data_IF_371346803158
#
_entry.id   IF_371346803158
#
_cell.length_a   1.000
_cell.length_b   1.000
_cell.length_c   1.000
_cell.angle_alpha   90.00
_cell.angle_beta   90.00
_cell.angle_gamma   90.00
#
_symmetry.space_group_name_H-M   'P 1'
#
loop_
_entity.id
_entity.type
_entity.pdbx_description
1 polymer ?
#
# COMPACT_ATOMS: atom_id res chain seq x y z
N UNK A 1 18.56 4.36 -32.10
CA UNK A 1 19.13 4.95 -31.17
C UNK A 1 18.29 6.04 -30.42
N UNK A 2 17.57 5.76 -29.42
CA UNK A 2 16.55 7.19 -29.38
C UNK A 2 17.00 7.35 -27.72
N UNK A 3 17.12 8.30 -27.62
CA UNK A 3 17.72 9.19 -26.65
C UNK A 3 15.97 8.98 -25.46
N UNK A 4 16.63 8.09 -24.49
CA UNK A 4 15.44 8.47 -23.52
C UNK A 4 16.00 10.19 -22.06
N UNK A 5 15.26 11.22 -22.87
CA UNK A 5 14.85 12.04 -22.20
C UNK A 5 14.71 12.17 -20.58
N UNK A 6 15.87 11.91 -20.01
CA UNK A 6 15.81 11.89 -18.23
C UNK A 6 15.86 13.53 -18.49
N UNK A 7 15.00 14.47 -19.00
CA UNK A 7 14.85 15.22 -18.23
C UNK A 7 13.67 15.69 -17.37
N UNK A 8 13.75 16.46 -16.32
CA UNK A 8 12.77 17.14 -15.16
C UNK A 8 11.69 16.08 -14.50
N UNK A 9 12.81 15.81 -13.82
CA UNK A 9 11.98 15.94 -12.43
C UNK A 9 12.02 16.82 -11.63
N UNK A 10 10.75 17.31 -11.14
CA UNK A 10 10.68 18.18 -10.31
C UNK A 10 11.46 17.95 -9.27
N UNK A 11 12.95 19.08 -8.98
CA UNK A 11 13.53 19.21 -7.66
C UNK A 11 12.39 18.77 -6.69
N UNK A 12 12.64 18.14 -5.66
CA UNK A 12 11.13 17.39 -4.92
C UNK A 12 12.13 17.93 -3.72
N UNK A 13 11.15 19.67 -3.86
CA UNK A 13 11.66 20.42 -2.08
C UNK A 13 11.64 19.74 -1.22
N UNK A 14 12.60 19.94 -0.34
CA UNK A 14 13.17 19.39 1.37
C UNK A 14 11.65 20.04 2.09
N UNK A 15 11.03 20.75 1.11
CA UNK A 15 10.46 21.30 2.11
C UNK A 15 8.71 20.80 1.95
N UNK A 16 7.94 20.62 3.25
CA UNK A 16 6.73 19.74 2.73
C UNK A 16 5.72 20.93 2.52
N UNK A 17 4.88 20.77 1.49
CA UNK A 17 3.66 21.21 0.93
C UNK A 17 2.42 20.76 1.09
N UNK A 18 1.29 22.01 1.54
CA UNK A 18 -0.04 21.52 2.03
C UNK A 18 -0.29 20.63 0.88
N UNK A 19 -1.22 19.67 1.03
CA UNK A 19 -1.95 18.88 0.47
C UNK A 19 -3.55 18.27 1.41
N UNK A 20 -4.23 18.52 0.79
CA UNK A 20 -5.86 18.04 1.00
C UNK A 20 -6.36 16.85 0.92
N UNK A 21 -6.49 16.12 2.40
CA UNK A 21 -7.61 15.10 2.35
C UNK A 21 -8.85 15.26 1.80
N UNK A 22 -8.73 14.38 0.71
CA UNK A 22 -10.08 13.97 0.05
C UNK A 22 -11.46 12.66 0.60
N UNK A 23 -10.48 12.03 1.33
CA UNK A 23 -11.46 11.18 2.15
C UNK A 23 -11.03 10.38 3.19
N UNK A 24 -11.44 9.92 4.24
CA UNK A 24 -11.04 9.35 5.11
C UNK A 24 -11.84 7.78 5.40
N UNK A 25 -11.64 7.04 4.84
CA UNK A 25 -11.77 5.60 5.14
C UNK A 25 -11.44 4.82 6.41
N UNK A 26 -12.24 4.62 7.86
CA UNK A 26 -11.78 3.87 9.00
C UNK A 26 -12.13 2.38 8.84
N UNK A 27 -10.62 1.49 8.83
CA UNK A 27 -10.94 0.08 8.58
C UNK A 27 -10.74 -0.86 10.13
N UNK A 28 -10.61 0.11 10.79
CA UNK A 28 -10.43 -0.57 12.68
C UNK A 28 -10.47 0.97 13.46
N UNK A 29 -10.34 0.83 14.77
CA UNK A 29 -10.03 2.11 15.51
C UNK A 29 -8.79 2.60 15.05
N UNK A 30 -7.45 1.48 14.91
CA UNK A 30 -6.18 1.96 14.67
C UNK A 30 -5.45 1.96 13.31
N UNK A 31 -6.63 1.67 11.94
CA UNK A 31 -5.60 2.07 11.10
C UNK A 31 -6.96 2.57 10.31
N UNK A 32 -6.58 3.92 9.48
CA UNK A 32 -7.57 4.62 8.33
C UNK A 32 -6.56 4.50 7.08
N UNK A 33 -7.48 5.00 6.32
CA UNK A 33 -7.35 5.32 5.13
C UNK A 33 -7.07 6.53 4.57
N UNK A 34 -6.58 7.25 4.28
CA UNK A 34 -6.22 8.63 4.05
C UNK A 34 -6.32 8.75 2.16
N UNK A 35 -7.04 9.61 1.64
CA UNK A 35 -7.17 9.67 0.37
C UNK A 35 -7.03 11.46 0.00
N UNK A 36 -5.72 11.78 -0.65
CA UNK A 36 -4.49 12.92 -0.32
C UNK A 36 -4.97 13.23 -2.07
N UNK A 37 -4.93 14.73 -2.43
CA UNK A 37 -4.88 15.08 -3.06
C UNK A 37 -3.51 15.87 -3.53
N UNK A 38 -2.61 15.15 -4.86
CA UNK A 38 -1.34 15.64 -4.79
C UNK A 38 -1.65 15.95 -6.58
N UNK A 39 0.15 16.76 -6.75
CA UNK A 39 0.36 17.14 -7.88
C UNK A 39 1.40 16.54 -8.41
N UNK A 40 1.94 15.49 -7.92
CA UNK A 40 2.96 15.08 -8.22
C UNK A 40 2.89 13.27 -8.65
N UNK A 41 3.69 12.38 -9.33
CA UNK A 41 3.78 11.14 -9.35
C UNK A 41 3.81 10.37 -8.12
N UNK A 42 3.23 8.93 -8.74
CA UNK A 42 3.64 7.82 -7.53
C UNK A 42 3.76 6.42 -8.05
N UNK A 43 4.27 6.04 -7.16
CA UNK A 43 4.43 4.49 -7.59
C UNK A 43 4.45 3.37 -6.72
N UNK A 44 3.61 2.28 -6.96
CA UNK A 44 3.85 1.28 -6.07
C UNK A 44 5.46 1.15 -5.11
N UNK A 45 5.13 0.78 -3.85
CA UNK A 45 6.27 0.46 -3.41
C UNK A 45 7.14 1.80 -2.76
N UNK A 46 6.62 3.01 -3.39
CA UNK A 46 7.42 4.25 -2.54
C UNK A 46 6.11 4.85 -1.40
N UNK A 47 6.98 5.81 -0.63
CA UNK A 47 6.29 6.59 0.76
C UNK A 47 6.74 8.13 0.66
N UNK A 48 5.81 8.55 1.11
CA UNK A 48 5.89 10.26 1.76
C UNK A 48 6.22 10.25 3.21
N UNK A 49 6.91 11.49 3.53
CA UNK A 49 6.79 11.94 4.78
C UNK A 49 5.81 12.52 4.74
N UNK A 50 5.16 12.33 5.59
CA UNK A 50 3.42 12.70 6.25
C UNK A 50 4.35 13.93 7.17
N UNK A 51 3.62 15.05 7.41
CA UNK A 51 3.95 15.58 8.68
C UNK A 51 2.90 17.14 8.88
N UNK A 52 2.79 17.32 10.20
CA UNK A 52 1.69 18.09 10.52
C UNK A 52 2.92 18.99 11.51
N UNK A 53 2.67 20.58 11.26
CA UNK A 53 3.30 21.23 12.17
C UNK A 53 3.22 21.57 13.56
N UNK A 54 4.60 21.61 13.99
CA UNK A 54 4.46 21.57 15.40
C UNK A 54 4.50 20.52 16.19
N UNK A 55 4.16 19.25 15.07
CA UNK A 55 4.04 17.75 15.95
C UNK A 55 4.56 16.94 15.33
N UNK A 56 5.35 16.67 13.82
CA UNK A 56 6.34 16.08 13.45
C UNK A 56 6.17 15.35 12.08
N UNK A 57 7.10 14.48 11.90
CA UNK A 57 6.97 14.15 10.19
C UNK A 57 6.89 12.50 10.58
N UNK A 58 6.62 11.86 9.79
CA UNK A 58 6.66 10.31 9.75
C UNK A 58 6.19 9.62 8.31
N UNK A 59 7.49 8.51 8.18
CA UNK A 59 7.67 7.94 6.80
C UNK A 59 5.86 7.19 6.58
N UNK A 60 5.43 7.34 5.69
CA UNK A 60 4.11 6.19 5.35
C UNK A 60 4.46 6.13 3.92
N UNK A 61 4.17 4.48 3.70
CA UNK A 61 4.30 3.75 2.37
C UNK A 61 2.99 4.65 1.79
N UNK A 62 3.26 4.79 0.30
CA UNK A 62 2.04 4.59 -0.83
C UNK A 62 1.21 3.31 -1.38
N UNK A 63 -0.52 3.56 -0.11
CA UNK A 63 -0.82 2.16 -0.27
C UNK A 63 -1.28 1.86 -1.79
N UNK A 64 -1.78 3.13 -2.39
CA UNK A 64 -2.47 3.24 -3.83
C UNK A 64 -2.22 4.23 -4.26
N UNK A 65 -2.59 4.75 -5.56
CA UNK A 65 -2.60 6.04 -5.98
C UNK A 65 -3.46 6.10 -7.83
N UNK A 66 -3.88 7.30 -7.89
CA UNK A 66 -4.11 7.76 -9.42
C UNK A 66 -3.82 8.77 -10.12
N UNK A 67 -4.93 9.44 -10.61
CA UNK A 67 -4.35 10.22 -11.14
C UNK A 67 -4.86 12.21 -10.26
N UNK A 68 -4.08 12.39 -9.98
CA UNK A 68 -4.30 13.31 -9.21
C UNK A 68 -4.28 12.89 -7.81
N UNK A 69 -3.98 11.75 -7.20
CA UNK A 69 -4.49 11.36 -5.52
C UNK A 69 -3.80 10.10 -4.88
N UNK A 70 -2.87 10.35 -4.17
CA UNK A 70 -2.30 9.02 -3.33
C UNK A 70 -3.49 8.31 -2.16
N UNK A 71 -3.15 7.27 -1.69
CA UNK A 71 -3.81 6.96 -0.40
C UNK A 71 -2.58 6.24 -0.09
N UNK A 72 -2.86 6.60 1.84
CA UNK A 72 -2.22 6.26 2.86
C UNK A 72 -2.94 5.47 4.29
N UNK A 73 -2.29 4.29 3.77
CA UNK A 73 -3.15 3.26 5.04
C UNK A 73 -2.26 3.55 5.96
N UNK A 74 -2.67 4.10 7.59
CA UNK A 74 -1.79 4.73 8.28
C UNK A 74 -2.38 4.02 9.84
N UNK A 75 -1.49 3.23 10.46
CA UNK A 75 -1.71 3.26 11.58
C UNK A 75 -1.29 4.10 12.60
N UNK A 76 -2.52 4.18 13.68
CA UNK A 76 -1.77 4.81 15.15
C UNK A 76 -0.89 3.93 15.96
N UNK A 77 -0.14 4.72 16.16
CA UNK A 77 1.11 3.98 16.51
C UNK A 77 1.99 5.06 17.72
N UNK A 78 1.78 6.22 17.31
CA UNK A 78 2.85 7.42 18.14
C UNK A 78 2.13 8.98 17.63
N UNK A 79 2.89 10.00 17.85
CA UNK A 79 2.44 11.24 18.11
C UNK A 79 2.06 11.53 17.26
N UNK A 80 3.04 11.47 15.87
CA UNK A 80 2.03 11.72 14.65
C UNK A 80 1.02 11.19 13.78
N UNK A 81 0.69 10.42 14.04
CA UNK A 81 -0.32 9.28 13.60
C UNK A 81 -1.31 9.45 14.27
N UNK A 82 -1.42 10.22 15.91
CA UNK A 82 -2.75 10.34 16.42
C UNK A 82 -2.68 11.57 15.99
N UNK A 83 -2.14 12.63 16.26
CA UNK A 83 -2.31 14.01 15.74
C UNK A 83 -2.93 13.69 14.08
N UNK A 84 -2.67 13.01 13.22
CA UNK A 84 -3.30 12.33 11.67
C UNK A 84 -4.56 12.10 11.94
N UNK A 85 -5.00 11.32 13.17
CA UNK A 85 -6.22 10.33 13.69
C UNK A 85 -7.21 11.57 14.25
N UNK A 86 -6.93 12.70 14.43
CA UNK A 86 -8.04 14.01 14.63
C UNK A 86 -8.12 15.08 13.23
N UNK A 87 -7.57 14.51 12.08
CA UNK A 87 -8.10 15.16 10.85
C UNK A 87 -9.60 15.19 10.43
N UNK A 88 -9.92 15.88 9.30
CA UNK A 88 -11.01 15.67 8.96
C UNK A 88 -11.08 15.96 7.24
N UNK A 89 -12.07 15.07 6.54
CA UNK A 89 -12.13 15.52 5.12
C UNK A 89 -12.23 16.99 5.06
N UNK A 90 -11.12 17.40 3.78
CA UNK A 90 -10.95 18.85 3.63
C UNK A 90 -9.83 19.44 4.52
N UNK A 91 -9.20 18.92 5.39
CA UNK A 91 -7.88 19.27 6.07
C UNK A 91 -6.81 19.42 5.26
N UNK A 92 -5.98 19.89 5.67
CA UNK A 92 -4.38 19.45 4.93
C UNK A 92 -3.63 18.97 5.81
N UNK A 93 -2.61 18.03 5.15
CA UNK A 93 -1.53 17.39 5.46
C UNK A 93 -0.52 18.39 4.92
N UNK A 94 0.69 18.12 5.39
CA UNK A 94 1.93 18.14 4.28
C UNK A 94 2.64 16.77 4.18
N UNK A 95 3.09 17.21 2.79
CA UNK A 95 3.44 16.23 2.14
C UNK A 95 5.18 16.37 1.81
N UNK A 96 6.28 15.75 1.76
CA UNK A 96 7.14 15.84 0.60
C UNK A 96 7.59 14.42 0.09
N UNK A 97 8.51 14.40 -1.10
CA UNK A 97 8.36 13.02 -1.89
C UNK A 97 7.40 13.13 -3.12
N UNK A 98 7.43 12.14 -3.75
CA UNK A 98 7.42 10.47 -3.17
C UNK A 98 8.94 9.89 -2.89
N UNK A 99 9.24 9.02 -2.42
CA UNK A 99 10.40 8.28 -2.48
C UNK A 99 10.93 7.29 -2.56
N UNK A 100 12.19 6.50 -2.78
CA UNK A 100 12.22 5.44 -3.31
C UNK A 100 11.77 5.15 -4.61
N UNK A 101 12.50 3.63 -4.77
CA UNK A 101 12.53 3.55 -6.65
C UNK A 101 11.15 2.98 -6.88
N UNK A 102 10.17 2.65 -6.17
CA UNK A 102 9.03 1.78 -6.05
C UNK A 102 9.24 0.31 -7.05
N UNK A 103 8.12 -0.18 -7.08
CA UNK A 103 8.52 -2.30 -7.19
C UNK A 103 8.69 -1.67 -8.75
N UNK A 104 9.56 -3.15 -8.99
CA UNK A 104 9.90 -2.92 -10.26
C UNK A 104 8.77 -3.77 -11.16
N UNK A 105 7.61 -2.81 -11.82
CA UNK A 105 6.19 -4.20 -11.77
C UNK A 105 6.96 -4.51 -13.42
N UNK A 106 7.43 -4.34 -14.17
CA UNK A 106 7.65 -4.99 -15.57
C UNK A 106 8.36 -6.24 -15.89
N UNK A 107 9.05 -6.49 -14.57
CA UNK A 107 9.93 -7.36 -14.10
C UNK A 107 8.97 -8.71 -13.37
N UNK A 108 8.35 -8.28 -12.81
CA UNK A 108 6.98 -8.76 -12.03
C UNK A 108 6.61 -9.36 -13.39
N UNK A 109 5.61 -8.83 -14.40
CA UNK A 109 4.70 -9.31 -15.13
C UNK A 109 5.17 -10.89 -15.54
N UNK A 110 3.95 -11.82 -16.12
CA UNK A 110 4.16 -12.92 -16.66
C UNK A 110 4.90 -14.13 -15.48
N UNK A 111 5.03 -13.51 -14.00
CA UNK A 111 6.48 -14.33 -13.39
C UNK A 111 4.98 -14.96 -12.08
N UNK A 112 5.52 -15.99 -11.54
CA UNK A 112 4.89 -16.28 -9.83
C UNK A 112 5.21 -15.26 -9.60
N UNK A 113 4.04 -14.82 -8.09
CA UNK A 113 4.69 -13.67 -7.48
C UNK A 113 3.95 -13.92 -6.09
N UNK A 114 4.56 -14.58 -4.95
CA UNK A 114 4.27 -14.31 -4.02
C UNK A 114 4.67 -13.27 -2.58
N UNK A 115 3.30 -12.88 -2.43
CA UNK A 115 3.45 -11.69 -1.45
C UNK A 115 3.28 -11.95 0.17
N UNK A 116 4.21 -11.58 1.04
CA UNK A 116 3.96 -12.14 2.20
C UNK A 116 3.70 -10.50 2.98
N UNK A 117 2.96 -10.26 3.68
CA UNK A 117 2.74 -9.18 4.73
C UNK A 117 1.95 -9.33 6.36
N UNK A 118 2.49 -8.64 7.23
CA UNK A 118 2.15 -8.71 8.49
C UNK A 118 1.36 -7.14 9.10
N UNK A 119 0.14 -7.02 9.49
CA UNK A 119 -0.26 -5.93 9.79
C UNK A 119 -0.59 -4.68 8.77
N UNK A 120 -0.22 -3.80 8.61
CA UNK A 120 0.38 -2.39 8.17
C UNK A 120 1.16 -3.05 7.14
N UNK A 121 2.13 -3.77 6.88
CA UNK A 121 3.07 -3.89 6.23
C UNK A 121 2.68 -4.55 4.35
N UNK A 122 0.93 -4.53 4.98
CA UNK A 122 -0.08 -4.67 3.86
C UNK A 122 -0.16 -3.30 2.83
N UNK A 123 0.02 -2.18 3.24
CA UNK A 123 -0.24 -0.92 2.80
C UNK A 123 0.98 -0.94 1.55
N UNK A 124 2.15 -0.85 1.33
CA UNK A 124 3.21 -1.02 0.46
C UNK A 124 3.25 -1.65 -0.95
N UNK A 125 1.92 -2.75 -0.14
CA UNK A 125 1.66 -3.98 -1.44
C UNK A 125 0.65 -3.89 -2.14
N UNK A 126 -0.56 -3.02 -1.16
CA UNK A 126 -2.08 -3.18 -1.64
C UNK A 126 -2.54 -2.48 -3.00
N UNK A 127 -2.06 -1.80 -3.40
CA UNK A 127 -2.36 -1.14 -4.62
C UNK A 127 -1.41 -2.02 -5.49
N UNK A 128 -0.51 -2.42 -5.88
CA UNK A 128 0.07 -3.59 -6.54
C UNK A 128 -0.88 -4.93 -6.37
N UNK A 129 -0.86 -5.46 -5.52
CA UNK A 129 -1.93 -6.78 -5.41
C UNK A 129 -3.29 -6.11 -6.26
N UNK A 130 -3.93 -5.31 -6.21
CA UNK A 130 -4.85 -4.87 -6.83
C UNK A 130 -4.64 -4.80 -8.29
N UNK A 131 -4.14 -4.36 -8.59
CA UNK A 131 -3.54 -4.64 -9.84
C UNK A 131 -3.44 -5.44 -10.73
N UNK A 132 -2.97 -6.60 -10.13
CA UNK A 132 -2.75 -7.81 -10.49
C UNK A 132 -3.77 -8.64 -10.60
N UNK A 133 -4.61 -8.39 -9.79
CA UNK A 133 -6.01 -9.09 -9.49
C UNK A 133 -7.05 -8.39 -10.72
N UNK A 134 -6.75 -7.56 -10.57
CA UNK A 134 -7.57 -7.04 -11.83
C UNK A 134 -7.12 -6.87 -12.96
N UNK A 135 -5.85 -7.09 -13.63
CA UNK A 135 -5.15 -7.97 -14.56
C UNK A 135 -4.61 -9.16 -14.40
N UNK A 136 -5.47 -10.20 -14.39
CA UNK A 136 -5.33 -11.49 -14.11
C UNK A 136 -4.08 -11.95 -15.62
N UNK A 137 -3.89 -11.49 -16.65
CA UNK A 137 -3.16 -11.61 -18.10
C UNK A 137 -1.82 -11.24 -17.82
N UNK A 138 -1.33 -10.41 -16.51
CA UNK A 138 -0.43 -9.80 -16.60
C UNK A 138 0.57 -10.49 -15.48
N UNK A 139 0.16 -11.19 -15.25
CA UNK A 139 0.96 -12.01 -13.53
C UNK A 139 0.80 -13.89 -13.94
N UNK A 140 1.59 -14.42 -13.68
CA UNK A 140 1.71 -15.86 -13.41
C UNK A 140 0.61 -16.93 -12.50
N UNK A 141 1.60 -16.69 -11.75
CA UNK A 141 0.42 -16.50 -10.44
C UNK A 141 0.95 -15.24 -9.09
N UNK A 142 -0.41 -15.30 -8.64
CA UNK A 142 -0.48 -14.52 -7.67
C UNK A 142 -1.21 -15.43 -6.29
N UNK A 143 -0.01 -15.41 -4.95
CA UNK A 143 -0.09 -16.03 -4.15
C UNK A 143 -0.04 -14.89 -2.96
N UNK A 144 -0.24 -14.73 -2.04
CA UNK A 144 -0.90 -13.99 -0.56
C UNK A 144 -0.66 -14.51 0.71
N UNK A 145 0.39 -14.30 1.51
CA UNK A 145 -0.03 -14.81 2.64
C UNK A 145 -0.03 -13.28 3.61
N UNK A 146 -1.22 -13.02 4.59
CA UNK A 146 -1.72 -11.93 4.78
C UNK A 146 -1.47 -12.36 6.73
N UNK A 147 -0.84 -11.36 7.73
CA UNK A 147 -0.77 -11.76 8.69
C UNK A 147 -1.30 -10.84 9.82
N UNK A 148 -2.30 -10.78 10.61
CA UNK A 148 -2.60 -10.46 11.39
C UNK A 148 -3.00 -10.43 12.88
N UNK A 149 -2.97 -9.37 13.91
CA UNK A 149 -2.46 -10.31 15.49
C UNK A 149 -4.48 -10.22 15.77
N UNK A 150 -5.24 -9.67 15.28
CA UNK A 150 -6.95 -10.13 15.61
C UNK A 150 -7.38 -10.23 14.40
N UNK A 151 -8.04 -11.33 13.70
CA UNK A 151 -9.06 -11.51 13.00
C UNK A 151 -10.18 -11.57 13.11
N UNK A 152 -11.17 -10.36 12.89
CA UNK A 152 -12.17 -10.19 12.72
C UNK A 152 -12.59 -10.04 11.20
N UNK A 153 -11.88 -10.18 10.40
CA UNK A 153 -12.33 -10.40 8.64
C UNK A 153 -12.43 -11.57 8.99
N UNK A 154 -14.02 -12.08 8.52
CA UNK A 154 -14.19 -12.87 7.91
C UNK A 154 -13.34 -13.74 6.52
N UNK A 155 -13.02 -14.66 6.11
CA UNK A 155 -12.32 -15.42 5.39
C UNK A 155 -12.91 -14.78 3.42
N UNK A 156 -12.19 -13.44 3.24
CA UNK A 156 -12.33 -13.57 1.66
C UNK A 156 -12.40 -14.75 1.17
N UNK A 157 -13.72 -15.29 0.24
CA UNK A 157 -14.36 -16.10 -0.05
C UNK A 157 -13.59 -16.30 -1.46
N UNK A 158 -13.19 -17.85 -1.73
CA UNK A 158 -12.12 -17.98 -2.62
C UNK A 158 -12.85 -18.03 -3.73
N UNK A 159 -13.06 -17.24 -4.94
CA UNK A 159 -13.34 -16.97 -6.07
C UNK A 159 -12.44 -18.26 -7.06
N UNK A 160 -13.50 -19.55 -6.79
CA UNK A 160 -12.89 -20.43 -7.83
C UNK A 160 -13.36 -20.13 -8.92
N UNK A 161 -12.47 -20.05 -10.30
CA UNK A 161 -12.80 -19.86 -11.41
C UNK A 161 -11.62 -19.69 -12.37
N UNK A 162 -10.95 -20.25 -13.38
CA UNK A 162 -10.23 -19.71 -14.36
C UNK A 162 -8.78 -19.35 -14.15
N UNK A 163 -7.84 -19.40 -14.68
CA UNK A 163 -6.32 -19.54 -15.36
C UNK A 163 -6.32 -18.25 -14.97
N UNK A 164 -5.45 -17.54 -13.37
CA UNK A 164 -5.10 -16.01 -13.19
C UNK A 164 -6.17 -16.10 -11.88
N UNK A 165 -6.24 -17.54 -10.97
CA UNK A 165 -6.78 -16.89 -9.71
C UNK A 165 -5.51 -16.44 -8.99
N UNK A 166 -5.54 -15.43 -7.78
CA UNK A 166 -5.18 -14.99 -6.67
C UNK A 166 -5.44 -16.01 -5.73
N UNK A 167 -4.16 -16.49 -4.76
CA UNK A 167 -4.89 -17.15 -3.72
C UNK A 167 -4.69 -16.44 -2.82
N UNK A 168 -5.24 -16.14 -1.67
CA UNK A 168 -5.23 -15.29 -0.24
C UNK A 168 -5.35 -16.59 0.73
N UNK A 169 -4.16 -16.19 1.42
CA UNK A 169 -3.69 -17.22 2.74
C UNK A 169 -4.32 -16.25 4.25
N UNK A 170 -4.66 -16.21 4.91
CA UNK A 170 -5.09 -15.38 6.12
C UNK A 170 -4.35 -15.99 7.15
N UNK A 171 -3.22 -15.26 8.02
CA UNK A 171 -2.82 -16.38 8.70
C UNK A 171 -3.26 -15.05 10.11
N UNK A 172 -3.92 -15.95 11.35
CA UNK A 172 -4.61 -15.29 12.36
C UNK A 172 -3.12 -14.96 13.78
N UNK A 173 -2.05 -15.49 13.63
CA UNK A 173 -1.25 -15.55 14.71
C UNK A 173 0.63 -15.27 14.04
N UNK A 174 0.79 -14.66 14.44
CA UNK A 174 1.96 -14.49 13.82
C UNK A 174 2.76 -14.40 15.10
N UNK A 175 3.04 -15.19 15.96
CA UNK A 175 4.15 -15.41 17.22
C UNK A 175 4.03 -17.22 17.55
N UNK A 176 4.64 -17.69 16.63
CA UNK A 176 4.78 -19.49 17.05
C UNK A 176 4.70 -19.96 15.53
N UNK A 177 4.93 -19.51 14.47
CA UNK A 177 4.74 -20.17 13.18
C UNK A 177 6.17 -20.92 13.41
N UNK A 178 6.61 -22.47 13.66
CA UNK A 178 6.70 -23.70 12.91
C UNK A 178 6.58 -23.12 11.76
N UNK A 179 7.29 -23.65 10.36
CA UNK A 179 6.86 -24.09 8.93
C UNK A 179 5.27 -24.41 8.92
N UNK A 180 4.71 -24.01 8.49
CA UNK A 180 3.31 -24.38 8.11
C UNK A 180 3.82 -25.13 6.63
N UNK A 181 3.69 -26.14 6.28
CA UNK A 181 3.67 -26.75 5.25
C UNK A 181 2.57 -26.55 4.42
N UNK A 182 2.61 -26.03 3.40
CA UNK A 182 1.82 -25.41 2.30
C UNK A 182 1.56 -26.59 1.54
N UNK A 183 0.37 -27.23 2.17
CA UNK A 183 -0.81 -28.14 1.81
C UNK A 183 -0.89 -27.81 0.01
N UNK A 184 -0.73 -27.95 -0.99
CA UNK A 184 -0.90 -27.81 -2.20
C UNK A 184 -2.11 -28.29 -2.39
N UNK A 185 -3.62 -28.19 -2.73
CA UNK A 185 -4.70 -29.08 -2.36
C UNK A 185 -4.87 -28.81 -4.12
N UNK A 186 -3.86 -29.61 -4.64
CA UNK A 186 -4.58 -30.37 -6.10
C UNK A 186 -5.59 -30.65 -5.76
N UNK A 187 -6.55 -30.12 -7.18
CA UNK A 187 -7.78 -31.07 -7.61
C UNK A 187 -8.57 -29.76 -8.23
#
# INVERSE_FOLDING_TARGET
>A
MSHCSCHDKPQHSLLPAAYRILSITRHTPLEWNFRVAVDFPAHWGQFVEVSLPRVGEAPISVSDYGDGWIDLLIRNVGKVTSALFTLKEGDNVWLRGCYGNGYPVDTLRHKPLLVVAGGTGVAPVKGLMRYFVENPQEIGQLDMILGYKKSRLRAVQRRNGGRGAANIIWCSRWMKARLMTVTRLAG
#
